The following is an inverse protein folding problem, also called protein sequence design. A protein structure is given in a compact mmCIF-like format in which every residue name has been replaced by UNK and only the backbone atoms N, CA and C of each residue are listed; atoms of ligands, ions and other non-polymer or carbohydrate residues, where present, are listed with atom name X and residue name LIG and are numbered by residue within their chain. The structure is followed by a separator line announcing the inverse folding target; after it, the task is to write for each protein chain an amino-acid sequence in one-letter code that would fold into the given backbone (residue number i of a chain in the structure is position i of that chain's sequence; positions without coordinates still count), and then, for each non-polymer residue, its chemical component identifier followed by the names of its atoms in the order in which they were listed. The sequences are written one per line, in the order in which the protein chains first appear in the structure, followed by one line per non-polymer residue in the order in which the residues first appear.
data_IF_701300153415
#
_entry.id   IF_701300153415
#
_cell.length_a   1.000
_cell.length_b   1.000
_cell.length_c   1.000
_cell.angle_alpha   90.00
_cell.angle_beta   90.00
_cell.angle_gamma   90.00
#
_symmetry.space_group_name_H-M   'P 1'
#
loop_
_entity.id
_entity.type
_entity.pdbx_description
1 polymer ?
#
# COMPACT_ATOMS: atom_id res chain seq x y z
N UNK A 1 -8.16 -1.58 -5.69
CA UNK A 1 -6.72 -2.63 -4.71
C UNK A 1 -7.13 -3.27 -5.15
N UNK A 2 -5.84 -4.14 -5.66
CA UNK A 2 -6.26 -5.42 -6.05
C UNK A 2 -5.07 -6.23 -5.87
N UNK A 3 -4.92 -7.41 -5.93
CA UNK A 3 -3.66 -8.51 -5.33
C UNK A 3 -4.29 -8.74 -3.92
N UNK A 4 -3.65 -10.10 -3.77
CA UNK A 4 -3.22 -10.28 -2.16
C UNK A 4 -1.46 -9.92 -1.91
N UNK A 5 -1.57 -10.05 -0.44
CA UNK A 5 -0.20 -9.26 -0.10
C UNK A 5 -0.12 -9.34 1.57
N UNK A 6 1.08 -10.07 1.98
CA UNK A 6 1.68 -10.01 3.59
C UNK A 6 2.28 -9.17 3.61
N UNK A 7 2.73 -8.88 5.33
CA UNK A 7 3.25 -7.80 5.31
C UNK A 7 4.61 -7.88 4.84
N UNK A 8 5.74 -7.05 4.97
CA UNK A 8 6.66 -6.94 4.97
C UNK A 8 6.94 -7.71 3.01
N UNK A 9 6.15 -7.68 1.94
CA UNK A 9 5.81 -7.14 0.80
C UNK A 9 6.55 -5.82 0.09
N UNK A 10 6.28 -6.09 -0.85
CA UNK A 10 6.81 -4.67 -1.87
C UNK A 10 5.12 -4.93 -2.91
N UNK A 11 4.76 -3.46 -3.15
CA UNK A 11 3.36 -3.62 -3.65
C UNK A 11 3.96 -2.32 -4.76
N UNK A 12 3.30 -2.09 -5.86
CA UNK A 12 3.15 -1.08 -6.76
C UNK A 12 2.37 -0.28 -6.28
N UNK A 13 2.19 1.05 -6.74
CA UNK A 13 1.52 2.40 -6.15
C UNK A 13 0.88 2.76 -7.59
N UNK A 14 0.05 3.05 -7.85
CA UNK A 14 -0.75 2.98 -8.97
C UNK A 14 -1.74 4.94 -9.21
N UNK A 15 -1.38 5.45 -9.62
CA UNK A 15 -2.23 6.37 -9.74
C UNK A 15 -3.58 6.96 -10.39
N UNK A 16 -4.60 6.96 -10.43
CA UNK A 16 -6.14 6.90 -10.72
C UNK A 16 -5.61 6.79 -12.32
N UNK A 17 -5.31 7.69 -13.48
CA UNK A 17 -5.18 6.90 -14.71
C UNK A 17 -3.94 5.82 -15.07
N UNK A 18 -3.91 4.92 -13.81
CA UNK A 18 -3.43 3.78 -14.40
C UNK A 18 -1.57 3.28 -14.26
N UNK A 19 -0.82 4.64 -13.88
CA UNK A 19 0.91 4.80 -13.83
C UNK A 19 1.00 4.60 -12.45
N UNK A 20 2.47 3.84 -12.92
CA UNK A 20 3.22 3.14 -11.78
C UNK A 20 3.80 5.08 -11.31
N UNK A 21 3.57 5.20 -9.99
CA UNK A 21 4.40 6.44 -9.42
C UNK A 21 5.65 6.15 -8.31
N UNK A 22 5.35 4.61 -8.35
CA UNK A 22 6.56 4.21 -7.17
C UNK A 22 5.62 2.70 -6.80
N UNK A 23 6.67 2.34 -5.51
CA UNK A 23 6.99 1.05 -4.78
C UNK A 23 6.89 1.57 -3.57
N UNK A 24 6.33 0.48 -2.68
CA UNK A 24 6.58 0.11 -1.22
C UNK A 24 6.45 -0.96 -0.40
N UNK A 25 7.12 -1.00 0.44
CA UNK A 25 6.84 -2.31 1.25
C UNK A 25 5.95 -1.79 2.35
N UNK A 26 5.09 -3.17 2.54
CA UNK A 26 3.71 -2.64 3.13
C UNK A 26 3.82 -3.07 4.50
N UNK A 27 3.01 -2.47 5.68
CA UNK A 27 3.54 -3.27 6.87
C UNK A 27 2.36 -3.99 7.57
N UNK A 28 0.90 -4.50 6.85
CA UNK A 28 -0.37 -5.38 6.86
C UNK A 28 -0.73 -6.10 5.75
N UNK A 29 -1.32 -6.89 5.96
CA UNK A 29 -1.71 -7.50 5.09
C UNK A 29 -3.12 -7.17 4.37
N UNK A 30 -3.13 -7.94 2.98
CA UNK A 30 -4.49 -7.04 2.06
C UNK A 30 -5.95 -7.14 2.69
N UNK A 31 -6.27 -7.97 3.47
CA UNK A 31 -7.10 -7.62 4.22
C UNK A 31 -7.64 -6.56 5.22
N UNK A 32 -6.73 -6.74 6.30
CA UNK A 32 -6.46 -5.07 6.68
C UNK A 32 -6.72 -3.79 6.17
N UNK A 33 -5.95 -3.86 4.74
CA UNK A 33 -5.96 -2.61 3.75
C UNK A 33 -7.72 -2.74 3.78
N UNK A 34 -8.40 -3.58 3.12
CA UNK A 34 -9.56 -3.87 3.09
C UNK A 34 -10.60 -3.12 3.56
N UNK A 35 -10.22 -3.91 5.55
CA UNK A 35 -11.08 -3.67 6.45
C UNK A 35 -11.00 -1.49 7.13
N UNK A 36 -9.42 -1.14 6.43
CA UNK A 36 -8.96 -0.52 7.09
C UNK A 36 -9.54 1.04 5.83
N UNK A 37 -9.75 0.44 4.62
CA UNK A 37 -10.04 1.50 3.75
C UNK A 37 -11.49 2.72 4.39
N UNK A 38 -11.14 3.71 4.02
CA UNK A 38 -12.03 5.35 4.47
C UNK A 38 -12.16 5.35 5.64
N UNK A 39 -11.45 4.62 7.05
CA UNK A 39 -10.90 4.89 8.01
C UNK A 39 -9.58 5.51 8.23
N UNK A 40 -9.72 6.72 9.31
CA UNK A 40 -9.26 7.19 9.78
C UNK A 40 -8.19 6.64 10.85
N UNK A 41 -7.04 6.98 11.93
CA UNK A 41 -6.09 6.67 12.70
C UNK A 41 -5.66 4.88 12.72
N UNK A 42 -5.84 4.68 11.08
CA UNK A 42 -5.26 3.10 11.17
C UNK A 42 -3.55 3.56 10.69
N UNK A 43 -2.89 2.55 11.38
CA UNK A 43 -1.52 2.55 10.80
C UNK A 43 -1.12 2.72 9.21
N UNK A 44 -0.36 3.28 9.05
CA UNK A 44 0.36 3.27 7.40
C UNK A 44 0.42 1.80 6.93
N UNK A 45 -0.20 2.09 5.42
CA UNK A 45 0.33 0.61 4.80
C UNK A 45 1.05 0.85 4.37
N UNK A 46 1.80 1.78 3.67
CA UNK A 46 3.18 1.90 3.26
C UNK A 46 4.36 2.82 4.81
N UNK A 47 5.02 2.62 5.07
CA UNK A 47 5.88 3.58 5.18
C UNK A 47 6.70 4.45 4.43
N UNK A 48 7.01 5.79 4.56
CA UNK A 48 7.62 6.65 3.48
C UNK A 48 9.21 6.28 3.84
N UNK A 49 9.56 5.38 4.62
CA UNK A 49 10.97 5.06 4.43
C UNK A 49 11.34 3.56 3.64
N UNK A 50 10.47 3.48 3.50
CA UNK A 50 10.01 2.20 2.42
C UNK A 50 9.43 2.29 1.64
N UNK A 51 9.13 3.51 0.95
CA UNK A 51 8.44 4.13 -0.22
C UNK A 51 9.48 4.85 -1.48
N UNK A 52 9.51 4.29 -2.47
CA UNK A 52 10.18 4.89 -3.65
C UNK A 52 9.37 5.06 -4.52
N UNK A 53 9.32 6.87 -4.94
CA UNK A 53 8.78 7.45 -5.76
C UNK A 53 9.22 7.00 -7.19
N UNK A 54 9.10 7.17 -8.32
CA UNK A 54 9.42 7.22 -9.70
C UNK A 54 9.71 9.26 -10.67
#
# INVERSE_FOLDING_TARGET
MEGEFEKDDIVRIIDNQGNAIGVGKVNCTSRQVIEALGKHGKKAVVHYDYLYLE
#
